data_IF_902828537263
#
_entry.id   IF_902828537263
#
_cell.length_a   1.000
_cell.length_b   1.000
_cell.length_c   1.000
_cell.angle_alpha   90.00
_cell.angle_beta   90.00
_cell.angle_gamma   90.00
#
_symmetry.space_group_name_H-M   'P 1'
#
loop_
_entity.id
_entity.type
_entity.pdbx_description
1 polymer ?
#
# COMPACT_ATOMS: atom_id res chain seq x y z
N UNK A 1 30.82 -6.68 -17.35
CA UNK A 1 29.29 -5.42 -17.47
C UNK A 1 30.06 -4.52 -17.89
N UNK A 2 29.05 -3.94 -19.22
CA UNK A 2 29.73 -2.70 -19.61
C UNK A 2 28.43 -1.67 -18.53
N UNK A 3 29.41 -0.48 -18.57
CA UNK A 3 28.25 0.36 -18.00
C UNK A 3 27.04 0.58 -18.63
N UNK A 4 26.48 0.62 -19.32
CA UNK A 4 25.20 0.83 -20.15
C UNK A 4 24.41 0.23 -19.93
N UNK A 5 24.90 -1.37 -19.35
CA UNK A 5 23.66 -2.38 -19.53
C UNK A 5 24.10 -2.42 -17.74
N UNK A 6 24.42 -1.61 -17.08
CA UNK A 6 24.04 -1.55 -15.16
C UNK A 6 23.15 -0.63 -15.78
N UNK A 7 23.53 1.10 -16.20
CA UNK A 7 22.38 1.82 -16.42
C UNK A 7 20.86 1.36 -16.92
N UNK A 8 21.04 0.47 -17.54
CA UNK A 8 19.59 0.15 -18.20
C UNK A 8 19.06 -0.53 -17.46
N UNK A 9 19.64 -1.22 -16.75
CA UNK A 9 19.23 -2.87 -15.16
C UNK A 9 18.69 -1.73 -14.07
N UNK A 10 19.45 -0.49 -13.87
CA UNK A 10 18.90 0.49 -13.08
C UNK A 10 18.06 1.11 -13.48
N UNK A 11 17.49 2.00 -14.62
CA UNK A 11 16.69 2.94 -15.14
C UNK A 11 15.46 1.41 -15.12
N UNK A 12 15.10 0.27 -15.85
CA UNK A 12 14.09 -0.57 -15.45
C UNK A 12 13.88 -1.14 -13.99
N UNK A 13 14.53 -0.60 -13.04
CA UNK A 13 14.55 -1.10 -11.46
C UNK A 13 13.81 0.25 -11.10
N UNK A 14 14.06 1.47 -11.19
CA UNK A 14 13.29 2.42 -10.95
C UNK A 14 12.37 3.07 -11.46
N UNK A 15 11.97 3.10 -13.35
CA UNK A 15 10.83 3.43 -14.03
C UNK A 15 9.37 3.28 -13.18
N UNK A 16 9.53 2.19 -12.18
CA UNK A 16 7.94 1.58 -11.88
C UNK A 16 7.74 2.05 -10.93
N UNK A 17 8.81 3.09 -10.32
CA UNK A 17 8.69 3.88 -8.13
C UNK A 17 8.00 4.81 -8.26
N UNK A 18 7.17 5.45 -7.57
CA UNK A 18 7.10 6.44 -6.88
C UNK A 18 7.93 7.41 -7.04
N UNK A 19 7.63 8.57 -7.43
CA UNK A 19 8.68 9.48 -7.36
C UNK A 19 9.21 9.82 -5.92
N UNK A 20 10.35 10.71 -5.40
CA UNK A 20 10.73 10.80 -4.22
C UNK A 20 9.74 11.82 -3.38
N UNK A 21 8.25 12.53 -3.82
CA UNK A 21 7.60 13.20 -3.26
C UNK A 21 6.28 12.84 -3.23
N UNK A 22 6.23 11.64 -3.82
CA UNK A 22 4.70 10.75 -4.04
C UNK A 22 5.04 9.46 -2.56
N UNK A 23 3.47 9.68 -2.11
CA UNK A 23 3.65 8.97 -1.29
C UNK A 23 2.31 7.24 -1.87
N UNK A 24 2.41 6.54 -1.41
CA UNK A 24 1.44 5.67 -1.48
C UNK A 24 0.57 5.54 -0.29
N UNK A 25 -0.47 5.82 -0.80
CA UNK A 25 -2.09 5.92 0.44
C UNK A 25 -2.64 4.51 0.37
N UNK A 26 -2.68 3.93 1.77
CA UNK A 26 -3.89 2.84 2.48
C UNK A 26 -4.79 3.26 3.39
N UNK A 27 -5.80 3.08 2.55
CA UNK A 27 -7.12 2.79 3.66
C UNK A 27 -7.02 1.59 4.45
N UNK A 28 -7.16 1.48 6.25
CA UNK A 28 -6.99 1.00 6.46
C UNK A 28 -9.10 0.24 6.56
N UNK A 29 -9.47 -0.77 6.40
CA UNK A 29 -10.95 -1.06 6.64
C UNK A 29 -11.16 -2.20 7.27
N UNK A 30 -11.76 -2.13 8.43
CA UNK A 30 -12.22 -2.99 9.00
C UNK A 30 -12.98 -4.57 8.42
N UNK A 31 -13.12 -5.90 8.37
CA UNK A 31 -13.47 -6.74 7.22
C UNK A 31 -15.11 -6.86 7.31
N UNK A 32 -15.52 -6.10 8.44
CA UNK A 32 -17.15 -6.05 8.27
C UNK A 32 -17.69 -4.45 7.42
N UNK A 33 -16.88 -4.38 6.72
CA UNK A 33 -16.91 -3.16 5.83
C UNK A 33 -16.13 -3.24 5.28
N UNK A 34 -15.28 -4.22 4.36
CA UNK A 34 -14.73 -4.05 3.32
C UNK A 34 -15.05 -4.42 1.91
N UNK A 35 -16.57 -4.94 1.85
CA UNK A 35 -17.33 -5.20 0.38
C UNK A 35 -16.84 -6.08 0.06
N UNK A 36 -17.01 -7.29 0.88
CA UNK A 36 -16.27 -8.71 0.70
C UNK A 36 -15.18 -8.97 0.19
N UNK A 37 -13.89 -7.79 0.25
CA UNK A 37 -12.44 -8.46 0.29
C UNK A 37 -12.29 -9.44 1.14
N UNK A 38 -11.00 -9.98 1.68
CA UNK A 38 -10.38 -11.13 2.25
C UNK A 38 -9.39 -9.96 2.84
N UNK A 39 -9.34 -10.63 3.97
CA UNK A 39 -7.92 -9.91 4.93
C UNK A 39 -6.46 -10.01 4.08
N UNK A 40 -6.04 -8.40 4.47
CA UNK A 40 -4.63 -8.09 3.60
C UNK A 40 -4.75 -7.25 3.29
N UNK A 41 -3.72 -6.73 2.45
CA UNK A 41 -3.60 -5.78 1.83
C UNK A 41 -3.87 -5.97 0.36
N UNK A 42 -4.91 -4.78 -0.31
CA UNK A 42 -5.17 -4.87 -2.03
C UNK A 42 -4.77 -3.99 -2.54
N UNK A 43 -3.74 -3.71 -3.35
CA UNK A 43 -3.28 -2.90 -4.30
C UNK A 43 -4.37 -2.62 -5.46
N UNK A 44 -4.13 -1.24 -5.29
CA UNK A 44 -5.15 -0.57 -6.41
C UNK A 44 -4.37 0.29 -7.34
N UNK A 45 -2.99 1.08 -6.76
CA UNK A 45 -2.43 1.57 -7.36
C UNK A 45 -1.32 0.95 -9.02
N UNK A 46 -0.85 1.45 -9.55
CA UNK A 46 0.00 1.72 -10.73
C UNK A 46 1.38 0.75 -10.11
N UNK A 47 1.68 -0.26 -10.81
CA UNK A 47 2.94 -1.38 -10.79
C UNK A 47 3.79 -0.12 -10.02
N UNK A 48 4.09 -1.24 -8.75
CA UNK A 48 5.75 -0.23 -7.98
C UNK A 48 5.05 0.27 -6.65
N UNK A 49 3.52 0.90 -6.85
CA UNK A 49 2.80 1.17 -5.65
C UNK A 49 2.20 0.32 -4.75
N UNK A 50 2.25 1.02 -3.14
CA UNK A 50 1.45 -0.01 -2.45
C UNK A 50 0.06 0.65 -1.92
N UNK A 51 -0.65 1.75 -2.79
CA UNK A 51 -2.01 2.22 -2.84
C UNK A 51 -2.90 1.25 -2.65
N UNK A 52 -4.07 1.29 -2.12
CA UNK A 52 -5.21 0.83 -2.09
C UNK A 52 -5.58 0.41 -0.55
N UNK A 53 -6.09 -0.72 0.00
CA UNK A 53 -6.77 -0.73 1.03
C UNK A 53 -6.86 -2.03 2.11
N UNK A 54 -5.72 -1.85 2.86
CA UNK A 54 -5.84 -2.70 4.12
C UNK A 54 -6.89 -3.53 4.34
N UNK A 55 -7.07 -4.25 4.46
CA UNK A 55 -8.55 -5.36 5.43
C UNK A 55 -7.76 -5.91 6.49
N UNK A 56 -8.42 -5.26 7.50
CA UNK A 56 -8.07 -6.17 8.72
C UNK A 56 -9.18 -6.62 9.93
N UNK A 57 -8.81 -7.33 11.14
CA UNK A 57 -9.51 -7.94 11.44
C UNK A 57 -9.61 -7.46 13.41
N UNK A 58 -10.76 -6.40 13.66
CA UNK A 58 -10.71 -5.50 14.48
C UNK A 58 -10.55 -6.09 15.95
N UNK A 59 -11.16 -7.58 15.79
CA UNK A 59 -10.60 -8.27 16.84
C UNK A 59 -9.65 -8.58 17.67
N UNK A 60 -8.60 -8.96 16.31
CA UNK A 60 -7.18 -9.37 16.45
C UNK A 60 -6.25 -8.10 16.54
N UNK A 61 -6.68 -7.05 16.19
CA UNK A 61 -6.03 -6.09 16.36
C UNK A 61 -5.94 -5.01 16.12
N UNK A 62 -5.09 -3.70 15.80
CA UNK A 62 -5.21 -2.34 14.45
C UNK A 62 -4.46 -3.02 13.38
N UNK A 63 -4.69 -2.14 12.37
CA UNK A 63 -4.22 -2.73 11.47
C UNK A 63 -2.70 -2.56 11.20
N UNK A 64 -1.74 -3.13 11.00
CA UNK A 64 -0.26 -3.27 10.75
C UNK A 64 0.10 -3.39 9.72
N UNK A 65 1.14 -2.64 8.59
CA UNK A 65 2.13 -3.56 7.41
C UNK A 65 2.61 -4.54 7.73
N UNK A 66 2.32 -5.75 7.52
CA UNK A 66 3.23 -6.53 7.54
C UNK A 66 4.87 -6.10 6.99
N UNK A 67 6.15 -6.27 7.44
CA UNK A 67 7.45 -6.42 7.34
C UNK A 67 7.80 -7.06 5.87
N UNK A 68 8.19 -6.28 4.92
CA UNK A 68 8.34 -6.69 3.79
C UNK A 68 7.53 -5.92 2.56
N UNK A 69 6.44 -5.72 3.09
CA UNK A 69 5.52 -5.57 2.27
C UNK A 69 5.30 -3.82 2.14
N UNK A 70 6.60 -2.90 3.02
CA UNK A 70 6.48 -1.92 2.93
C UNK A 70 7.14 -1.81 1.51
N UNK A 71 6.60 -0.69 0.88
CA UNK A 71 8.08 -0.24 -0.40
C UNK A 71 8.97 -0.12 0.35
N UNK A 72 10.42 -0.14 -0.05
CA UNK A 72 11.99 0.07 0.19
C UNK A 72 11.63 1.95 -0.25
N UNK A 73 11.23 2.21 -1.19
CA UNK A 73 11.69 3.28 -2.21
C UNK A 73 10.10 4.57 -1.44
N UNK A 74 9.43 4.52 -1.18
CA UNK A 74 8.15 5.37 -0.72
C UNK A 74 7.41 5.30 0.68
N UNK A 75 7.07 6.34 1.10
CA UNK A 75 6.30 6.48 2.58
C UNK A 75 4.90 6.30 2.29
N UNK A 76 4.53 4.96 3.36
CA UNK A 76 3.16 4.54 3.44
C UNK A 76 2.30 5.21 4.18
N UNK A 77 1.61 5.57 3.97
CA UNK A 77 0.41 6.26 4.91
C UNK A 77 -0.53 5.24 5.17
N UNK A 78 -0.96 4.91 6.04
CA UNK A 78 -2.21 4.25 6.89
C UNK A 78 -2.96 5.36 7.26
N UNK A 79 -4.20 5.57 6.48
CA UNK A 79 -5.28 6.35 6.94
C UNK A 79 -6.83 5.21 7.51
N UNK A 80 -6.53 5.09 8.72
CA UNK A 80 -7.98 4.44 9.60
C UNK A 80 -9.14 5.45 8.75
N UNK A 81 -10.27 4.82 8.34
CA UNK A 81 -11.41 5.67 8.15
C UNK A 81 -12.05 5.97 9.78
N UNK A 82 -12.55 7.47 10.08
CA UNK A 82 -12.99 7.75 10.44
C UNK A 82 -14.85 7.74 10.31
N UNK A 83 -15.52 6.36 10.51
CA UNK A 83 -16.59 6.25 10.48
C UNK A 83 -16.98 7.00 11.79
N UNK A 84 -18.32 7.57 11.31
CA UNK A 84 -18.77 8.58 11.94
C UNK A 84 -20.03 7.91 11.78
N UNK A 85 -20.18 7.09 12.69
CA UNK A 85 -21.70 6.03 13.10
C UNK A 85 -23.05 7.05 13.18
N UNK A 86 -23.28 7.61 12.06
CA UNK A 86 -24.52 7.93 12.09
C UNK A 86 -25.60 7.50 11.91
N UNK A 87 -27.23 7.37 13.08
CA UNK A 87 -27.92 6.30 12.93
C UNK A 87 -28.95 6.22 11.83
N UNK A 88 -28.97 5.15 11.30
CA UNK A 88 -29.68 4.48 10.35
C UNK A 88 -31.12 4.55 10.43
#
# INVERSE_FOLDING_TARGET
MRLGGRLERAERAVRDRPRTDQFSLVQAVPVGRAGGLPLGLHADGPRGSTAGVLVYNPAVGRPEVPEGRLAPWGLLIVCEAEFVDGPL
#
